data_IF_497401463793
#
_entry.id   IF_497401463793
#
_cell.length_a   1.000
_cell.length_b   1.000
_cell.length_c   1.000
_cell.angle_alpha   90.00
_cell.angle_beta   90.00
_cell.angle_gamma   90.00
#
_symmetry.space_group_name_H-M   'P 1'
#
loop_
_entity.id
_entity.type
_entity.pdbx_description
1 polymer ?
#
# COMPACT_ATOMS: atom_id res chain seq x y z
N UNK A 1 11.88 10.25 -16.94
CA UNK A 1 11.95 9.70 -16.20
C UNK A 1 10.95 8.17 -16.14
N UNK A 2 11.46 6.98 -16.16
CA UNK A 2 10.67 6.18 -16.46
C UNK A 2 9.89 5.56 -15.20
N UNK A 3 8.70 4.88 -15.38
CA UNK A 3 7.86 4.66 -14.18
C UNK A 3 7.95 2.94 -14.17
N UNK A 4 8.31 2.44 -12.55
CA UNK A 4 8.21 0.58 -13.42
C UNK A 4 6.66 0.60 -13.56
N UNK A 5 6.78 -0.23 -14.73
CA UNK A 5 5.40 -0.42 -15.66
C UNK A 5 5.38 -2.58 -15.23
N UNK A 6 3.99 -3.16 -15.71
CA UNK A 6 4.35 -4.27 -15.60
C UNK A 6 4.99 -4.62 -16.98
N UNK A 7 5.48 -4.07 -17.88
CA UNK A 7 6.36 -4.12 -18.57
C UNK A 7 7.47 -4.24 -18.75
N UNK A 8 8.18 -3.40 -17.93
CA UNK A 8 9.55 -3.19 -16.90
C UNK A 8 9.58 -4.60 -16.06
N UNK A 9 8.90 -4.40 -15.11
CA UNK A 9 9.15 -6.01 -14.39
C UNK A 9 9.19 -7.16 -14.94
N UNK A 10 8.52 -7.64 -16.02
CA UNK A 10 8.79 -9.03 -17.05
C UNK A 10 10.23 -9.02 -17.79
N UNK A 11 11.12 -7.75 -17.46
CA UNK A 11 12.50 -7.81 -18.43
C UNK A 11 13.61 -7.56 -17.19
N UNK A 12 12.92 -7.17 -15.91
CA UNK A 12 13.76 -7.44 -15.07
C UNK A 12 15.12 -8.83 -15.12
N UNK A 13 16.21 -8.60 -14.82
CA UNK A 13 17.50 -9.76 -14.74
C UNK A 13 16.85 -10.14 -13.00
N UNK A 14 17.38 -11.35 -12.39
CA UNK A 14 16.86 -11.75 -10.97
C UNK A 14 17.40 -10.92 -9.92
N UNK A 15 18.55 -10.48 -10.42
CA UNK A 15 19.66 -9.58 -9.46
C UNK A 15 19.34 -8.38 -9.21
N UNK A 16 18.53 -7.50 -10.30
CA UNK A 16 17.86 -6.33 -10.72
C UNK A 16 16.17 -6.94 -10.01
N UNK A 17 15.47 -7.82 -10.28
CA UNK A 17 14.59 -7.54 -9.49
C UNK A 17 14.45 -8.10 -8.09
N UNK A 18 15.56 -8.57 -7.77
CA UNK A 18 15.76 -8.67 -5.89
C UNK A 18 16.17 -7.49 -5.84
N UNK A 19 16.83 -6.88 -5.86
CA UNK A 19 17.61 -5.65 -5.70
C UNK A 19 16.38 -4.29 -5.40
N UNK A 20 15.14 -4.72 -6.52
CA UNK A 20 14.28 -3.75 -6.97
C UNK A 20 13.39 -4.04 -5.68
N UNK A 21 13.19 -5.23 -5.00
CA UNK A 21 11.97 -6.03 -4.50
C UNK A 21 12.39 -5.39 -2.67
N UNK A 22 13.84 -5.54 -2.65
CA UNK A 22 14.14 -4.49 -1.51
C UNK A 22 14.26 -2.80 -0.93
N UNK A 23 13.97 -2.73 -2.74
CA UNK A 23 14.06 -0.90 -2.33
C UNK A 23 12.69 -0.06 -2.16
N UNK A 24 11.97 -1.74 -2.75
CA UNK A 24 10.42 -0.79 -2.66
C UNK A 24 9.84 -1.23 -1.05
N UNK A 25 10.11 -2.26 -0.43
CA UNK A 25 9.94 -2.97 0.67
C UNK A 25 10.39 -1.33 1.43
N UNK A 26 11.89 -1.21 1.43
CA UNK A 26 12.64 -0.02 2.30
C UNK A 26 11.72 1.34 2.32
N UNK A 27 11.32 1.69 0.93
CA UNK A 27 10.43 3.17 0.43
C UNK A 27 9.36 2.80 1.52
N UNK A 28 8.33 1.38 1.70
CA UNK A 28 7.02 1.09 2.23
C UNK A 28 7.40 1.05 3.52
N UNK A 29 8.22 0.97 4.17
CA UNK A 29 8.77 1.00 5.58
C UNK A 29 9.03 2.50 6.08
N UNK A 30 9.93 3.70 5.25
CA UNK A 30 9.64 4.58 5.81
C UNK A 30 8.75 5.09 5.49
N UNK A 31 7.68 5.10 4.71
CA UNK A 31 6.58 5.84 4.21
C UNK A 31 5.54 5.58 5.67
N UNK A 32 5.63 4.10 5.99
CA UNK A 32 4.71 3.97 6.93
C UNK A 32 4.92 4.49 8.30
N UNK A 33 6.31 4.65 8.89
CA UNK A 33 6.96 5.61 9.74
C UNK A 33 6.19 6.85 9.19
N UNK A 34 6.52 7.66 8.41
CA UNK A 34 5.70 9.28 8.25
C UNK A 34 4.26 9.38 8.85
N UNK A 35 3.85 8.32 9.09
CA UNK A 35 2.40 8.96 9.91
C UNK A 35 2.71 10.01 11.27
N UNK A 36 1.42 10.95 11.05
CA UNK A 36 1.92 11.54 12.05
C UNK A 36 1.25 10.92 14.09
N UNK A 37 2.10 11.35 14.63
CA UNK A 37 1.59 10.41 16.00
C UNK A 37 0.48 10.90 16.52
N UNK A 38 -0.32 9.91 16.96
CA UNK A 38 -2.12 10.29 17.71
C UNK A 38 -1.38 11.16 18.77
N UNK A 39 -2.61 11.63 19.15
CA UNK A 39 -2.27 13.28 19.79
C UNK A 39 -2.06 12.23 21.43
N UNK A 40 -2.17 10.68 21.54
CA UNK A 40 -1.73 10.44 22.60
C UNK A 40 0.08 10.00 22.95
N UNK A 41 0.51 10.63 21.55
CA UNK A 41 1.90 9.87 21.38
C UNK A 41 3.17 10.87 21.69
N UNK A 42 2.71 12.39 21.77
CA UNK A 42 3.68 13.31 21.77
C UNK A 42 4.46 13.13 22.87
N UNK A 43 5.24 12.27 23.08
CA UNK A 43 6.27 11.90 23.99
C UNK A 43 7.47 11.20 23.09
N UNK A 44 6.72 10.21 22.90
CA UNK A 44 7.43 8.81 22.26
C UNK A 44 7.71 9.57 20.85
N UNK A 45 7.06 10.63 20.29
CA UNK A 45 7.26 11.61 19.04
C UNK A 45 8.91 11.83 18.73
N UNK A 46 9.75 12.23 20.02
CA UNK A 46 11.21 12.54 20.00
C UNK A 46 11.70 10.79 19.30
N UNK A 47 11.68 9.65 19.98
CA UNK A 47 12.09 8.43 19.73
C UNK A 47 11.69 8.27 18.51
N UNK A 48 10.82 8.14 17.79
CA UNK A 48 9.77 8.18 16.40
C UNK A 48 10.59 9.32 15.43
N UNK A 49 11.08 10.04 15.41
CA UNK A 49 11.92 10.95 14.82
C UNK A 49 13.55 10.44 14.48
N UNK A 50 13.82 9.73 15.09
CA UNK A 50 15.38 9.05 15.05
C UNK A 50 14.96 7.70 14.57
N UNK A 51 13.98 7.07 14.55
CA UNK A 51 13.32 5.89 13.68
C UNK A 51 13.15 6.42 12.71
N UNK A 52 12.26 7.47 12.17
CA UNK A 52 12.38 7.93 10.94
C UNK A 52 13.52 7.80 9.88
N UNK A 53 14.47 8.82 10.74
CA UNK A 53 15.58 9.01 9.94
C UNK A 53 16.32 8.16 9.61
N UNK A 54 16.48 7.34 10.49
CA UNK A 54 17.41 6.04 10.12
C UNK A 54 16.57 4.83 9.11
N UNK A 55 15.22 4.85 8.90
CA UNK A 55 14.92 4.34 8.09
C UNK A 55 15.12 4.96 6.34
N UNK A 56 14.74 6.42 6.57
CA UNK A 56 14.85 7.26 5.49
C UNK A 56 16.14 6.95 5.04
N UNK A 57 17.71 7.32 6.01
CA UNK A 57 19.17 6.79 5.67
C UNK A 57 19.06 5.34 4.88
N UNK A 58 18.28 4.24 5.45
CA UNK A 58 19.01 2.92 5.10
C UNK A 58 18.10 2.82 3.36
N UNK A 59 16.93 3.76 3.01
CA UNK A 59 16.24 3.76 2.13
C UNK A 59 16.88 4.61 0.84
N UNK A 60 17.70 5.85 1.29
CA UNK A 60 18.62 6.18 0.32
C UNK A 60 19.22 6.01 -0.15
N UNK A 61 20.19 5.13 1.02
CA UNK A 61 21.72 4.67 0.76
C UNK A 61 21.36 3.91 -0.68
N UNK A 62 20.00 2.46 -0.68
CA UNK A 62 19.47 1.37 -1.12
C UNK A 62 19.58 2.00 -2.63
N UNK A 63 19.00 2.85 -2.89
CA UNK A 63 18.20 3.96 -3.57
C UNK A 63 19.31 4.59 -4.70
N UNK A 64 20.40 4.64 -3.90
CA UNK A 64 21.25 5.43 -4.87
C UNK A 64 22.37 4.11 -5.22
N UNK A 65 22.85 2.89 -4.38
CA UNK A 65 23.33 2.23 -5.43
C UNK A 65 22.24 1.09 -6.11
N UNK A 66 21.40 1.63 -5.98
CA UNK A 66 20.57 0.85 -7.33
C UNK A 66 20.34 1.67 -8.21
N UNK A 67 20.33 2.74 -8.34
CA UNK A 67 20.47 4.12 -9.71
C UNK A 67 21.74 3.32 -10.11
N UNK A 68 22.62 3.77 -9.53
CA UNK A 68 24.28 3.64 -9.82
C UNK A 68 24.05 2.13 -10.94
N UNK A 69 23.99 1.07 -9.89
CA UNK A 69 23.55 -0.45 -11.07
C UNK A 69 22.96 -0.35 -12.05
N UNK A 70 21.91 -0.19 -11.39
CA UNK A 70 20.35 -0.77 -12.87
C UNK A 70 20.11 0.42 -13.69
N UNK A 71 19.42 0.49 -14.73
CA UNK A 71 18.92 1.05 -15.76
C UNK A 71 17.79 0.39 -15.84
N UNK A 72 16.48 1.25 -16.35
CA UNK A 72 16.04 2.61 -15.79
C UNK A 72 16.29 2.69 -14.21
N UNK A 73 16.86 4.09 -13.87
CA UNK A 73 16.61 4.47 -12.96
C UNK A 73 15.57 4.30 -11.68
N UNK A 74 15.48 3.86 -10.64
CA UNK A 74 14.08 4.00 -9.89
C UNK A 74 13.53 5.57 -9.68
N UNK A 75 12.43 5.52 -9.74
CA UNK A 75 12.03 7.36 -9.23
C UNK A 75 10.87 6.51 -8.46
N UNK A 76 10.91 7.41 -7.23
CA UNK A 76 9.55 7.48 -5.65
C UNK A 76 7.99 7.29 -6.77
N UNK A 77 7.47 6.62 -6.30
CA UNK A 77 6.18 6.42 -6.29
C UNK A 77 5.39 7.35 -6.75
N UNK A 78 3.98 7.35 -8.16
CA UNK A 78 3.35 8.41 -7.68
C UNK A 78 2.11 7.99 -7.03
N UNK A 79 1.20 9.70 -6.66
CA UNK A 79 0.27 9.27 -5.47
C UNK A 79 -0.98 8.13 -6.48
N UNK A 80 -1.21 7.28 -5.04
CA UNK A 80 -1.95 6.06 -4.90
C UNK A 80 -3.05 6.54 -4.78
N UNK A 81 -3.54 7.98 -5.30
CA UNK A 81 -5.05 8.43 -4.49
C UNK A 81 -6.62 7.47 -4.83
N UNK A 82 -6.31 6.98 -5.91
CA UNK A 82 -7.85 6.69 -6.51
C UNK A 82 -7.48 5.18 -6.96
N UNK A 83 -8.61 4.21 -7.25
CA UNK A 83 -8.30 2.84 -7.57
C UNK A 83 -7.37 2.97 -9.11
N UNK A 84 -7.60 3.43 -10.08
CA UNK A 84 -7.23 3.67 -11.06
C UNK A 84 -5.69 3.38 -11.17
N UNK A 85 -5.13 4.03 -10.24
CA UNK A 85 -4.17 4.16 -9.90
C UNK A 85 -3.44 2.95 -9.47
N UNK A 86 -3.59 2.66 -8.23
CA UNK A 86 -3.50 1.40 -7.26
C UNK A 86 -4.14 0.50 -7.96
N UNK A 87 -4.75 -0.28 -9.09
CA UNK A 87 -4.94 -1.28 -9.94
C UNK A 87 -3.38 -1.30 -10.52
N UNK A 88 -3.21 -0.67 -11.41
CA UNK A 88 -1.59 -0.85 -11.99
C UNK A 88 -0.48 -1.19 -11.48
N UNK A 89 -0.66 -0.34 -9.99
CA UNK A 89 0.32 -0.17 -9.07
C UNK A 89 0.76 -1.56 -8.45
N UNK A 90 -0.49 -2.10 -7.72
CA UNK A 90 -0.96 -3.63 -7.41
C UNK A 90 -0.31 -4.38 -8.48
N UNK A 91 -0.37 -4.65 -9.39
CA UNK A 91 -0.12 -5.52 -10.69
C UNK A 91 1.45 -5.59 -10.73
N UNK A 92 1.71 -4.43 -10.87
CA UNK A 92 3.75 -4.21 -11.01
C UNK A 92 4.03 -4.91 -9.77
N UNK A 93 3.75 -4.78 -8.40
CA UNK A 93 4.28 -5.38 -7.09
C UNK A 93 3.97 -6.73 -7.40
N UNK A 94 2.94 -7.29 -7.37
CA UNK A 94 2.48 -9.03 -7.52
C UNK A 94 3.23 -9.17 -8.72
N UNK A 95 3.97 -8.96 -10.03
CA UNK A 95 4.89 -9.52 -10.46
C UNK A 95 6.18 -9.38 -10.17
N UNK A 96 6.33 -8.13 -9.21
CA UNK A 96 7.37 -8.02 -9.03
C UNK A 96 7.93 -9.10 -8.28
N UNK A 97 6.81 -9.14 -7.38
CA UNK A 97 7.26 -10.36 -6.06
C UNK A 97 7.22 -11.90 -6.39
N UNK A 98 6.36 -12.29 -7.47
CA UNK A 98 6.29 -13.56 -8.55
C UNK A 98 7.77 -13.32 -8.85
N UNK A 99 8.74 -12.68 -9.25
CA UNK A 99 9.94 -13.10 -9.84
C UNK A 99 10.41 -13.50 -8.80
N UNK A 100 10.78 -13.47 -7.48
CA UNK A 100 11.50 -13.32 -6.69
C UNK A 100 11.05 -14.40 -5.80
N UNK A 101 9.95 -14.99 -5.80
CA UNK A 101 9.50 -15.77 -5.20
C UNK A 101 10.52 -16.99 -4.39
N UNK A 102 10.92 -17.55 -5.44
CA UNK A 102 11.99 -18.58 -5.09
C UNK A 102 13.02 -18.43 -4.59
N UNK A 103 13.45 -16.60 -4.20
CA UNK A 103 14.69 -16.31 -3.99
C UNK A 103 14.77 -15.94 -2.25
N UNK A 104 15.41 -17.01 -1.89
CA UNK A 104 15.71 -16.78 0.06
C UNK A 104 16.41 -15.98 0.35
N UNK A 105 16.85 -14.79 -0.56
CA UNK A 105 17.78 -13.87 0.07
C UNK A 105 16.49 -12.50 -0.09
N UNK A 106 15.24 -12.73 -0.63
CA UNK A 106 14.51 -11.79 -0.31
C UNK A 106 13.29 -12.14 0.93
N UNK A 107 13.75 -11.24 1.63
CA UNK A 107 12.24 -11.48 2.96
C UNK A 107 10.92 -10.99 2.42
N UNK A 108 10.15 -11.07 3.28
CA UNK A 108 8.51 -11.32 3.24
C UNK A 108 8.32 -9.65 2.90
N UNK A 109 7.85 -8.84 2.07
CA UNK A 109 7.70 -7.63 2.33
C UNK A 109 6.57 -7.09 3.22
N UNK A 110 6.08 -7.28 4.22
CA UNK A 110 5.46 -6.96 5.09
C UNK A 110 5.17 -5.19 5.17
N UNK A 111 6.15 -4.65 5.06
CA UNK A 111 5.69 -3.08 4.96
C UNK A 111 5.09 -2.52 3.58
N UNK A 112 5.76 -3.06 2.05
CA UNK A 112 4.49 -3.11 1.52
C UNK A 112 3.40 -3.48 1.66
N UNK A 113 3.15 -4.15 1.40
CA UNK A 113 1.59 -5.26 2.15
C UNK A 113 0.64 -3.69 2.67
N UNK A 114 1.08 -3.88 3.84
CA UNK A 114 0.49 -3.00 5.03
C UNK A 114 0.30 -1.32 4.01
N UNK A 115 1.64 -0.94 3.16
CA UNK A 115 1.24 0.26 2.59
C UNK A 115 -0.27 0.13 1.62
N UNK A 116 -0.16 -0.99 1.00
CA UNK A 116 -1.57 -1.31 0.00
C UNK A 116 -2.96 -1.44 0.68
N UNK A 117 -2.35 -2.00 1.78
CA UNK A 117 -3.65 -2.11 2.19
C UNK A 117 -4.38 -0.84 3.10
N UNK A 118 -3.19 -0.10 3.20
CA UNK A 118 -4.27 0.89 4.39
C UNK A 118 -4.44 2.01 3.01
N UNK A 119 -4.02 1.95 1.46
CA UNK A 119 -4.45 3.05 0.48
C UNK A 119 -5.95 2.28 -0.03
N UNK A 120 -6.03 0.87 0.11
CA UNK A 120 -7.48 0.46 0.13
C UNK A 120 -8.39 0.84 0.83
N UNK A 121 -8.07 0.64 2.40
CA UNK A 121 -9.29 1.19 3.22
C UNK A 121 -9.39 2.48 3.29
N UNK A 122 -8.26 3.48 3.08
CA UNK A 122 -8.67 4.36 3.05
C UNK A 122 -9.70 4.71 1.85
N UNK A 123 -9.28 4.37 0.30
CA UNK A 123 -10.18 4.69 -0.48
C UNK A 123 -11.57 3.42 -0.52
N UNK A 124 -11.82 2.78 -0.02
CA UNK A 124 -12.76 2.03 0.63
C UNK A 124 -13.50 3.03 1.30
N UNK A 125 -12.93 3.54 2.58
CA UNK A 125 -13.79 4.47 3.51
C UNK A 125 -14.22 6.13 2.27
N UNK A 126 -13.55 6.09 1.35
CA UNK A 126 -14.05 7.16 0.58
C UNK A 126 -15.47 7.17 -0.10
N UNK A 127 -15.15 5.19 -0.69
CA UNK A 127 -16.36 5.41 -1.73
C UNK A 127 -17.51 4.39 -0.94
N UNK A 128 -17.14 4.48 0.23
CA UNK A 128 -18.51 3.71 0.97
C UNK A 128 -18.25 2.37 1.23
N UNK A 129 -17.41 1.76 0.75
CA UNK A 129 -16.68 0.27 0.31
C UNK A 129 -15.72 -0.34 1.40
N UNK A 130 -16.88 -1.83 1.78
CA UNK A 130 -15.49 -2.27 2.58
C UNK A 130 -14.11 -2.91 1.98
N UNK A 131 -13.12 -2.98 2.53
CA UNK A 131 -12.13 -3.95 2.46
C UNK A 131 -11.74 -4.36 3.31
N UNK A 132 -12.06 -6.01 3.19
CA UNK A 132 -11.95 -7.01 4.70
C UNK A 132 -10.71 -7.30 5.15
N UNK A 133 -9.50 -6.63 5.90
CA UNK A 133 -8.45 -6.40 6.02
C UNK A 133 -7.82 -7.98 6.49
N UNK A 134 -6.72 -8.88 5.73
CA UNK A 134 -6.39 -9.87 6.31
C UNK A 134 -5.61 -9.68 8.03
N UNK A 135 -6.22 -10.72 8.75
CA UNK A 135 -5.81 -10.85 10.18
C UNK A 135 -4.51 -10.63 10.64
N UNK A 136 -3.84 -11.12 9.83
CA UNK A 136 -2.39 -11.55 10.00
C UNK A 136 -1.19 -11.03 8.81
N UNK A 137 -0.09 -10.00 9.33
CA UNK A 137 0.60 -9.68 8.42
C UNK A 137 0.89 -10.91 7.42
N UNK A 138 1.58 -10.71 5.97
CA UNK A 138 1.93 -12.07 5.34
C UNK A 138 3.48 -12.70 6.04
N UNK A 139 3.08 -13.86 6.22
CA UNK A 139 4.72 -14.63 6.24
C UNK A 139 5.49 -14.94 5.33
N UNK A 140 5.34 -15.04 4.15
CA UNK A 140 5.82 -15.35 3.25
C UNK A 140 5.37 -14.72 1.47
N UNK A 141 6.45 -14.27 1.01
CA UNK A 141 6.14 -14.01 -0.32
C UNK A 141 5.13 -14.52 -1.31
N UNK A 142 4.89 -15.78 -1.35
CA UNK A 142 3.37 -16.50 -1.91
C UNK A 142 1.86 -15.61 -0.91
N UNK A 143 2.15 -15.30 0.00
CA UNK A 143 1.07 -14.97 1.30
C UNK A 143 0.60 -13.34 0.30
N UNK A 144 1.86 -12.80 0.34
CA UNK A 144 1.97 -11.31 -0.08
C UNK A 144 1.41 -11.33 -1.77
N UNK A 145 1.55 -12.29 -2.64
CA UNK A 145 0.90 -12.06 -3.76
C UNK A 145 -0.36 -12.59 -3.70
N UNK A 146 -0.91 -13.29 -3.13
CA UNK A 146 -2.19 -13.65 -2.80
C UNK A 146 -3.16 -12.25 -2.52
N UNK A 147 -2.57 -11.10 -1.28
CA UNK A 147 -3.18 -10.10 -0.96
C UNK A 147 -3.24 -9.61 -1.77
N UNK A 148 -2.36 -8.99 -2.43
CA UNK A 148 -1.81 -8.23 -3.45
C UNK A 148 -2.87 -8.86 -4.84
N UNK A 149 -3.43 -10.02 -5.11
CA UNK A 149 -4.48 -10.46 -5.98
C UNK A 149 -6.46 -9.68 -5.30
N UNK A 150 -6.11 -10.00 -4.22
CA UNK A 150 -7.20 -9.61 -3.65
C UNK A 150 -7.88 -7.68 -3.66
N UNK A 151 -6.21 -7.60 -3.67
CA UNK A 151 -6.04 -6.04 -3.78
C UNK A 151 -6.61 -5.22 -4.93
N UNK A 152 -6.12 -6.27 -6.43
CA UNK A 152 -5.79 -5.84 -7.92
C UNK A 152 -7.66 -6.09 -7.94
N UNK A 153 -8.49 -7.36 -7.64
CA UNK A 153 -9.61 -7.67 -7.35
C UNK A 153 -10.54 -6.56 -6.99
N UNK A 154 -11.08 -6.13 -5.58
CA UNK A 154 -10.90 -5.14 -5.12
C UNK A 154 -10.72 -3.74 -6.04
N UNK A 155 -9.79 -3.06 -6.20
CA UNK A 155 -9.43 -1.93 -7.10
C UNK A 155 -10.43 -2.00 -8.68
N UNK A 156 -10.51 -3.40 -9.16
CA UNK A 156 -10.94 -3.54 -10.20
C UNK A 156 -12.65 -3.33 -10.27
N UNK A 157 -12.96 -3.78 -9.03
CA UNK A 157 -14.41 -3.65 -9.18
C UNK A 157 -15.21 -2.01 -8.58
N UNK A 158 -13.77 -1.62 -7.78
CA UNK A 158 -13.93 -0.32 -7.63
C UNK A 158 -14.11 0.80 -8.69
N UNK A 159 -13.25 0.14 -9.91
CA UNK A 159 -13.15 1.62 -11.18
C UNK A 159 -14.34 1.34 -11.87
N UNK A 160 -14.53 -0.15 -11.98
CA UNK A 160 -16.26 -0.17 -12.76
C UNK A 160 -16.79 0.52 -12.50
N UNK A 161 -17.24 0.47 -11.10
CA UNK A 161 -18.40 1.22 -10.81
C UNK A 161 -18.40 2.52 -10.69
N UNK A 162 -17.05 3.48 -10.56
CA UNK A 162 -16.87 4.57 -10.56
C UNK A 162 -17.27 4.81 -12.41
N UNK A 163 -16.74 4.30 -13.09
CA UNK A 163 -17.14 4.50 -14.65
C UNK A 163 -18.18 4.20 -14.81
N UNK A 164 -19.19 3.51 -13.94
CA UNK A 164 -20.66 3.35 -14.65
C UNK A 164 -21.60 4.57 -13.84
N UNK A 165 -20.76 5.57 -13.16
CA UNK A 165 -21.41 7.08 -12.16
C UNK A 165 -22.27 6.51 -11.42
N UNK A 166 -21.61 5.12 -10.43
CA UNK A 166 -22.24 4.63 -9.59
C UNK A 166 -22.34 6.30 -8.30
N UNK A 167 -23.55 6.67 -8.18
CA UNK A 167 -23.48 7.58 -7.13
C UNK A 167 -23.88 6.82 -5.54
N UNK A 168 -23.27 7.00 -4.63
CA UNK A 168 -23.42 6.32 -3.55
C UNK A 168 -24.88 6.82 -3.16
N UNK A 169 -26.09 5.73 -2.88
CA UNK A 169 -26.83 5.91 -2.35
C UNK A 169 -26.85 6.45 -1.03
N UNK A 170 -27.39 8.23 -1.06
CA UNK A 170 -26.88 8.76 -0.01
C UNK A 170 -27.34 8.19 1.19
N UNK A 171 -26.35 7.58 1.96
CA UNK A 171 -26.91 6.94 3.28
C UNK A 171 -27.85 7.61 4.00
N UNK A 172 -29.15 7.23 3.87
CA UNK A 172 -30.46 7.94 4.44
C UNK A 172 -29.82 7.50 5.89
N UNK A 173 -29.26 8.79 6.66
CA UNK A 173 -29.58 8.98 7.61
C UNK A 173 -30.81 8.17 7.98
N UNK A 174 -31.19 7.50 8.65
CA UNK A 174 -32.66 6.72 9.34
C UNK A 174 -32.42 7.89 10.17
N UNK A 175 -33.19 9.18 10.12
CA UNK A 175 -33.23 9.91 11.60
C UNK A 175 -34.71 9.07 11.84
N UNK A 176 -34.02 8.49 12.89
CA UNK A 176 -34.84 7.84 14.14
C UNK A 176 -35.43 9.03 15.21
N UNK A 177 -35.76 9.75 14.44
CA UNK A 177 -36.74 10.53 15.30
C UNK A 177 -38.22 10.29 16.41
N UNK A 178 -37.38 9.65 17.35
CA UNK A 178 -37.89 8.17 18.24
C UNK A 178 -37.77 9.04 19.88
N UNK A 179 -37.98 9.93 19.81
CA UNK A 179 -37.85 10.78 21.03
C UNK A 179 -39.02 10.53 21.65
N UNK A 180 -39.04 9.10 22.32
CA UNK A 180 -40.10 8.41 23.49
C UNK A 180 -39.82 9.20 24.88
N UNK A 181 -40.41 10.79 25.46
CA UNK A 181 -40.74 10.88 26.44
C UNK A 181 -41.21 10.14 27.34
N UNK A 182 -40.40 9.75 28.32
CA UNK A 182 -40.96 8.78 29.68
C UNK A 182 -41.92 9.82 30.62
N UNK A 183 -43.02 9.73 31.12
CA UNK A 183 -43.65 10.63 32.21
C UNK A 183 -43.08 10.14 33.47
N UNK A 184 -42.65 11.46 34.30
CA UNK A 184 -41.99 11.09 36.00
C UNK A 184 -43.43 10.89 36.50
N UNK A 185 -42.80 9.85 37.62
CA UNK A 185 -43.94 9.72 38.61
C UNK A 185 -43.28 10.39 39.73
#
# INVERSE_FOLDING_TARGET
MNRITEGFVAKLDPVQARDLAQLVELEARWESLRKGPSWDDLRAAVTDLRGKQKAYDVFQTKLLAYNQRHKPAYVSEPLLSTPGRLLPWCRTMRDLFALVEHDTQVACPVHMVEKAVRLVVRLGTRMGREFVRPAEPPATIRATIEILEDLIQWCDRAATDEAAGWRPEAATASDGTGNQLLPAA
#
